data_IF_997523116807
#
_entry.id   IF_997523116807
#
_cell.length_a   1.000
_cell.length_b   1.000
_cell.length_c   1.000
_cell.angle_alpha   90.00
_cell.angle_beta   90.00
_cell.angle_gamma   90.00
#
_symmetry.space_group_name_H-M   'P 1'
#
loop_
_entity.id
_entity.type
_entity.pdbx_description
1 polymer ?
#
# COMPACT_ATOMS: atom_id res chain seq x y z
N UNK A 1 10.59 -27.18 -58.16
CA UNK A 1 10.34 -25.66 -57.96
C UNK A 1 8.55 -25.65 -58.02
N UNK A 2 8.48 -25.44 -56.16
CA UNK A 2 7.27 -25.33 -55.22
C UNK A 2 7.46 -23.31 -54.33
N UNK A 3 7.09 -23.05 -54.98
CA UNK A 3 7.26 -21.67 -54.78
C UNK A 3 6.34 -21.33 -53.22
N UNK A 4 6.86 -21.19 -51.98
CA UNK A 4 6.20 -20.66 -50.76
C UNK A 4 5.61 -19.66 -50.44
N UNK A 5 4.33 -19.12 -50.10
CA UNK A 5 3.94 -18.22 -50.19
C UNK A 5 3.95 -18.05 -48.96
N UNK A 6 4.67 -16.93 -47.97
CA UNK A 6 4.90 -16.31 -46.78
C UNK A 6 3.46 -15.37 -46.35
N UNK A 7 2.43 -15.96 -45.59
CA UNK A 7 1.60 -15.08 -45.42
C UNK A 7 1.83 -14.13 -44.06
N UNK A 8 2.35 -12.56 -44.19
CA UNK A 8 2.43 -12.31 -43.38
C UNK A 8 0.48 -11.92 -42.50
N UNK A 9 0.70 -12.47 -40.96
CA UNK A 9 -0.92 -12.11 -40.57
C UNK A 9 -0.43 -10.91 -39.39
N UNK A 10 -1.09 -9.38 -40.28
CA UNK A 10 -1.38 -8.36 -39.21
C UNK A 10 -1.96 -8.77 -38.34
N UNK A 11 -1.82 -8.19 -36.54
CA UNK A 11 -2.77 -8.50 -35.93
C UNK A 11 -2.98 -7.00 -35.72
N UNK A 12 -4.80 -6.82 -35.77
CA UNK A 12 -4.68 -5.28 -35.72
C UNK A 12 -5.44 -5.45 -34.06
N UNK A 13 -4.59 -4.56 -33.30
CA UNK A 13 -5.18 -4.21 -32.29
C UNK A 13 -6.51 -3.86 -31.82
N UNK A 14 -7.55 -4.40 -31.69
CA UNK A 14 -8.82 -3.83 -31.50
C UNK A 14 -8.92 -3.45 -29.92
N UNK A 15 -8.98 -1.92 -29.59
CA UNK A 15 -9.13 -1.47 -28.65
C UNK A 15 -10.69 -1.98 -28.22
N UNK A 16 -10.75 -2.56 -27.06
CA UNK A 16 -11.98 -2.87 -26.67
C UNK A 16 -12.40 -1.66 -25.82
N UNK A 17 -13.26 -0.61 -26.26
CA UNK A 17 -13.82 -0.11 -25.43
C UNK A 17 -15.28 -0.79 -24.29
N UNK A 18 -14.57 -0.46 -22.95
CA UNK A 18 -15.61 -0.64 -21.73
C UNK A 18 -16.64 -0.16 -22.21
N UNK A 19 -17.88 -0.27 -22.55
CA UNK A 19 -19.00 0.20 -22.15
C UNK A 19 -19.63 -0.06 -20.51
N UNK A 20 -19.09 0.62 -19.63
CA UNK A 20 -19.96 0.64 -18.73
C UNK A 20 -20.94 1.59 -18.55
N UNK A 21 -22.24 0.61 -18.73
CA UNK A 21 -23.27 1.03 -18.54
C UNK A 21 -23.41 1.88 -17.14
N UNK A 22 -23.86 3.02 -17.36
CA UNK A 22 -24.41 3.90 -15.79
C UNK A 22 -25.40 3.14 -15.23
N UNK A 23 -25.70 2.51 -14.10
CA UNK A 23 -26.66 2.57 -13.43
C UNK A 23 -26.80 4.15 -12.57
N UNK A 24 -27.41 4.78 -12.42
CA UNK A 24 -28.18 5.69 -12.08
C UNK A 24 -27.93 5.59 -10.37
N UNK A 25 -26.97 5.37 -9.86
CA UNK A 25 -27.30 5.29 -7.88
C UNK A 25 -27.12 6.76 -7.56
N UNK A 26 -28.01 6.93 -6.69
CA UNK A 26 -28.33 8.27 -5.80
C UNK A 26 -27.97 7.93 -4.77
N UNK A 27 -26.96 8.25 -4.35
CA UNK A 27 -25.75 8.10 -3.96
C UNK A 27 -26.17 9.69 -2.92
N UNK A 28 -26.53 9.67 -1.49
CA UNK A 28 -25.77 10.96 -0.45
C UNK A 28 -24.68 12.08 -1.18
N UNK A 29 -25.31 13.22 -1.51
CA UNK A 29 -24.37 14.33 -1.47
C UNK A 29 -23.70 14.62 -0.42
N UNK A 30 -23.05 14.23 0.11
CA UNK A 30 -21.82 15.05 1.14
C UNK A 30 -21.49 16.03 0.25
N UNK A 31 -21.53 17.30 0.45
CA UNK A 31 -21.01 18.55 -0.99
C UNK A 31 -19.84 18.15 -0.02
N UNK A 32 -19.28 18.16 -0.80
CA UNK A 32 -17.39 18.92 -0.33
C UNK A 32 -17.29 20.14 -0.95
N UNK A 33 -17.39 20.66 0.19
CA UNK A 33 -17.35 22.47 0.16
C UNK A 33 -16.06 22.54 -0.62
N UNK A 34 -16.34 23.00 -2.04
CA UNK A 34 -15.20 23.44 -2.85
C UNK A 34 -14.40 24.80 -1.73
N UNK A 35 -13.26 24.18 -1.62
CA UNK A 35 -11.94 25.29 -0.74
C UNK A 35 -12.61 26.45 -1.44
N UNK A 36 -13.08 27.74 -0.67
CA UNK A 36 -13.45 28.92 -0.74
C UNK A 36 -12.57 29.45 -2.12
N UNK A 37 -13.53 29.61 -2.99
CA UNK A 37 -12.88 30.08 -4.27
C UNK A 37 -12.65 31.48 -4.39
N UNK A 38 -11.59 31.68 -3.56
CA UNK A 38 -10.70 33.05 -3.86
C UNK A 38 -9.91 32.62 -4.49
N UNK A 39 -9.85 33.12 -5.57
CA UNK A 39 -8.63 32.86 -6.67
C UNK A 39 -7.43 32.63 -6.47
N UNK A 40 -6.97 31.39 -5.95
CA UNK A 40 -5.58 31.10 -5.28
C UNK A 40 -4.76 31.27 -7.01
N UNK A 41 -4.42 32.56 -7.00
CA UNK A 41 -3.23 33.34 -7.69
C UNK A 41 -2.27 32.45 -7.47
N UNK A 42 -2.30 31.20 -8.79
CA UNK A 42 -0.73 30.45 -8.85
C UNK A 42 0.45 31.10 -9.06
N UNK A 43 1.28 31.47 -7.47
CA UNK A 43 2.31 32.13 -8.43
C UNK A 43 3.38 30.95 -8.86
N UNK A 44 4.04 32.03 -9.58
CA UNK A 44 5.30 30.83 -10.29
C UNK A 44 6.29 30.53 -9.28
N UNK A 45 6.82 29.53 -9.70
CA UNK A 45 7.86 29.58 -8.87
C UNK A 45 9.11 30.08 -9.70
N UNK A 46 9.74 31.04 -8.61
CA UNK A 46 10.38 31.87 -9.62
C UNK A 46 12.13 31.23 -9.61
N UNK A 47 12.34 31.10 -8.62
CA UNK A 47 13.89 30.28 -8.05
C UNK A 47 13.46 28.90 -7.50
N UNK A 48 14.31 27.44 -8.06
CA UNK A 48 14.41 26.64 -7.07
C UNK A 48 15.44 26.30 -6.34
N UNK A 49 15.74 25.95 -5.51
CA UNK A 49 17.69 25.13 -4.28
C UNK A 49 17.88 24.21 -5.31
N UNK A 50 18.77 23.76 -5.47
CA UNK A 50 19.09 22.34 -6.09
C UNK A 50 19.09 22.02 -4.46
N UNK A 51 18.87 20.82 -4.28
CA UNK A 51 18.76 19.93 -3.50
C UNK A 51 19.50 18.51 -3.40
N UNK A 52 20.15 18.39 -4.66
CA UNK A 52 20.94 17.14 -4.92
C UNK A 52 20.38 16.26 -5.28
N UNK A 53 20.87 15.31 -5.31
CA UNK A 53 20.64 13.66 -5.78
C UNK A 53 20.41 13.15 -4.42
N UNK A 54 18.84 13.19 -3.81
CA UNK A 54 18.00 12.89 -2.66
C UNK A 54 16.72 12.24 -2.37
N UNK A 55 16.38 11.50 -1.59
CA UNK A 55 14.82 10.76 -1.66
C UNK A 55 13.90 11.86 -0.93
N UNK A 56 13.08 12.71 -2.39
CA UNK A 56 12.16 12.93 -1.87
C UNK A 56 10.61 12.85 -2.21
N UNK A 57 10.67 11.38 -2.15
CA UNK A 57 8.96 10.91 -2.83
C UNK A 57 8.56 10.98 -1.13
N UNK A 58 7.73 11.50 -0.76
CA UNK A 58 6.96 11.90 0.70
C UNK A 58 5.62 12.88 0.06
N UNK A 59 4.70 11.95 1.28
CA UNK A 59 4.81 11.05 1.98
C UNK A 59 4.38 9.59 1.44
N UNK A 60 5.15 8.74 1.89
CA UNK A 60 4.74 7.19 1.91
C UNK A 60 4.15 6.70 2.73
N UNK A 61 2.97 5.76 2.17
CA UNK A 61 2.22 4.60 3.22
C UNK A 61 3.28 4.08 4.04
N UNK A 62 2.87 4.14 5.69
CA UNK A 62 3.49 3.10 6.70
C UNK A 62 3.10 1.97 6.70
N UNK A 63 3.20 1.13 5.78
CA UNK A 63 3.13 -0.71 5.47
C UNK A 63 3.39 -1.23 6.61
N UNK A 64 2.74 -1.86 7.05
CA UNK A 64 2.94 -3.25 8.16
C UNK A 64 3.20 -4.85 7.03
N UNK A 65 3.93 -5.37 7.31
CA UNK A 65 4.66 -6.30 6.96
C UNK A 65 4.40 -7.37 7.81
N UNK A 66 3.22 -8.80 7.72
CA UNK A 66 3.56 -9.66 8.62
C UNK A 66 3.77 -10.93 7.92
N UNK A 67 4.80 -11.97 8.73
CA UNK A 67 4.73 -13.18 8.09
C UNK A 67 5.29 -13.96 9.36
N UNK A 68 5.18 -15.28 9.10
CA UNK A 68 5.35 -16.17 9.91
C UNK A 68 7.27 -16.54 9.70
N UNK A 69 7.85 -16.89 10.98
CA UNK A 69 9.12 -17.46 11.09
C UNK A 69 9.20 -19.15 10.59
N UNK A 70 10.14 -19.51 10.44
CA UNK A 70 10.60 -21.38 10.50
C UNK A 70 10.31 -22.35 11.40
N UNK A 71 9.89 -21.57 12.71
CA UNK A 71 8.87 -21.71 13.99
C UNK A 71 7.75 -21.24 14.02
N UNK A 72 6.98 -20.97 13.32
CA UNK A 72 5.92 -20.30 13.80
C UNK A 72 5.76 -19.15 14.04
N UNK A 73 6.65 -18.27 14.55
CA UNK A 73 7.01 -17.07 15.31
C UNK A 73 6.88 -16.03 14.72
N UNK A 74 5.42 -15.22 15.06
CA UNK A 74 4.87 -14.13 14.16
C UNK A 74 6.14 -13.44 13.97
N UNK A 75 6.33 -12.37 13.26
CA UNK A 75 6.92 -11.31 12.86
C UNK A 75 6.25 -10.15 12.04
N UNK A 76 6.85 -8.98 12.26
CA UNK A 76 6.35 -7.67 11.67
C UNK A 76 6.72 -6.90 11.59
N UNK A 77 7.14 -6.30 10.32
CA UNK A 77 7.83 -4.57 10.14
C UNK A 77 7.00 -3.78 9.53
N UNK A 78 7.62 -2.75 9.64
CA UNK A 78 6.95 -1.02 9.23
C UNK A 78 7.79 -1.10 8.19
N UNK A 79 7.30 -0.92 6.90
CA UNK A 79 8.35 -0.54 5.69
C UNK A 79 7.33 0.59 4.94
N UNK A 80 7.95 1.63 4.30
CA UNK A 80 8.05 2.80 3.47
C UNK A 80 7.62 2.85 2.35
N UNK A 81 8.77 2.17 1.93
CA UNK A 81 9.24 2.22 0.50
C UNK A 81 8.57 1.31 -0.42
N UNK A 82 7.19 0.94 -0.38
CA UNK A 82 5.90 0.61 -1.15
C UNK A 82 4.71 0.98 -1.64
N UNK A 83 3.75 0.50 -2.14
CA UNK A 83 2.26 0.57 -2.28
C UNK A 83 1.79 -0.07 -3.36
N UNK A 84 0.65 0.45 -3.62
CA UNK A 84 0.19 -0.46 -5.37
C UNK A 84 0.74 -0.89 -6.46
N UNK A 85 0.62 -1.35 -6.99
CA UNK A 85 1.56 -1.89 -7.89
C UNK A 85 1.07 -2.17 -9.01
N UNK A 86 -0.25 -2.82 -9.23
CA UNK A 86 -1.54 -3.16 -9.84
C UNK A 86 -3.52 -3.28 -9.19
N UNK A 87 -4.05 -3.25 -9.85
CA UNK A 87 -5.70 -3.69 -9.76
C UNK A 87 -5.55 -4.22 -7.95
N UNK A 88 -4.74 -5.58 -7.86
CA UNK A 88 -4.92 -6.63 -7.06
C UNK A 88 -3.36 -6.74 -6.57
N UNK A 89 -2.13 -6.05 -6.79
CA UNK A 89 -1.27 -6.07 -6.46
C UNK A 89 -0.07 -5.00 -5.71
N UNK A 90 0.59 -5.12 -5.07
CA UNK A 90 1.56 -4.67 -3.68
C UNK A 90 2.48 -4.40 -4.02
N UNK A 91 3.75 -3.62 -4.22
CA UNK A 91 5.37 -4.06 -4.10
C UNK A 91 5.86 -3.12 -3.30
N UNK A 92 6.94 -3.06 -2.49
CA UNK A 92 7.83 -2.99 -1.74
C UNK A 92 9.31 -3.60 -1.33
N UNK A 93 10.14 -2.39 -1.41
CA UNK A 93 11.78 -2.88 -1.52
C UNK A 93 11.67 -2.52 0.14
N UNK A 94 12.74 -4.20 -0.04
CA UNK A 94 12.84 -4.40 1.74
C UNK A 94 14.73 -4.45 1.78
N UNK A 95 15.33 -3.96 2.98
CA UNK A 95 16.74 -4.18 2.90
C UNK A 95 16.98 -6.14 3.53
N UNK A 96 18.07 -6.80 3.88
CA UNK A 96 17.79 -7.48 4.90
C UNK A 96 17.35 -7.53 6.09
N UNK A 97 15.72 -8.20 6.14
CA UNK A 97 15.16 -8.34 7.60
C UNK A 97 14.83 -9.38 7.75
N UNK A 98 14.22 -9.93 9.14
CA UNK A 98 13.93 -10.93 9.33
C UNK A 98 12.77 -11.35 8.32
N UNK A 99 11.93 -10.24 8.38
CA UNK A 99 11.05 -10.28 7.60
C UNK A 99 11.04 -10.96 5.63
N UNK A 100 12.23 -10.25 5.21
CA UNK A 100 13.05 -11.01 3.98
C UNK A 100 13.13 -12.46 3.45
N UNK A 101 13.52 -12.81 4.84
CA UNK A 101 14.09 -14.53 5.34
C UNK A 101 12.64 -14.90 5.18
N UNK A 102 11.88 -14.16 6.44
CA UNK A 102 10.31 -15.37 5.91
C UNK A 102 9.49 -14.99 4.87
N UNK A 103 9.52 -14.12 4.08
CA UNK A 103 9.00 -13.83 2.53
C UNK A 103 9.64 -15.00 1.93
N UNK A 104 11.10 -15.04 1.86
CA UNK A 104 11.79 -16.25 1.05
C UNK A 104 11.14 -17.71 1.33
N UNK A 105 11.35 -17.73 2.43
CA UNK A 105 10.36 -19.39 3.14
C UNK A 105 9.35 -19.85 2.39
N UNK A 106 8.12 -18.72 2.93
CA UNK A 106 6.70 -18.79 3.09
C UNK A 106 6.32 -18.55 2.04
N UNK A 107 6.39 -16.99 1.12
CA UNK A 107 6.08 -16.66 -0.03
C UNK A 107 4.44 -16.55 -0.04
N UNK A 108 4.24 -15.73 1.33
CA UNK A 108 2.95 -15.34 1.81
C UNK A 108 3.42 -14.08 3.15
N UNK A 109 2.48 -13.35 3.01
CA UNK A 109 2.58 -12.46 4.47
C UNK A 109 1.13 -11.99 4.20
N UNK A 110 0.81 -10.79 4.81
CA UNK A 110 0.00 -9.69 5.36
C UNK A 110 -0.02 -8.85 5.52
N UNK A 111 -0.26 -7.59 4.77
CA UNK A 111 -0.59 -6.46 4.78
C UNK A 111 -1.28 -5.46 5.35
N UNK A 112 -0.76 -4.39 6.50
CA UNK A 112 -1.90 -3.66 7.16
C UNK A 112 -1.23 -2.10 7.15
N UNK A 113 -1.95 -0.92 7.46
CA UNK A 113 -1.65 0.18 7.50
C UNK A 113 -1.41 0.49 9.12
N UNK A 114 -0.38 1.50 9.75
CA UNK A 114 -0.41 1.57 10.76
C UNK A 114 -1.36 2.99 10.38
N UNK A 115 -2.12 3.11 11.79
CA UNK A 115 -2.75 4.35 11.88
C UNK A 115 -2.51 4.88 13.16
N UNK A 116 -3.43 5.93 13.36
CA UNK A 116 -2.51 6.89 14.74
C UNK A 116 -2.87 6.57 15.91
N UNK A 117 -3.95 5.62 16.03
CA UNK A 117 -3.84 4.88 17.29
C UNK A 117 -3.14 3.85 17.87
N UNK A 118 -2.18 3.33 16.79
CA UNK A 118 -1.31 2.26 16.61
C UNK A 118 -0.02 2.87 16.31
N UNK A 119 0.52 3.99 16.21
CA UNK A 119 1.92 4.47 15.87
C UNK A 119 3.40 3.72 16.74
N UNK A 120 2.72 3.86 17.87
CA UNK A 120 4.04 3.67 19.03
C UNK A 120 4.43 2.27 18.62
N UNK A 121 3.56 1.08 18.80
CA UNK A 121 4.09 -0.11 18.42
C UNK A 121 4.46 -0.32 16.99
N UNK A 122 3.72 0.69 15.81
CA UNK A 122 3.91 0.27 14.70
C UNK A 122 5.54 0.68 14.51
N UNK A 123 6.03 1.85 15.15
CA UNK A 123 7.26 2.44 14.96
C UNK A 123 8.17 1.40 15.64
N UNK A 124 7.82 0.76 16.82
CA UNK A 124 8.58 0.08 17.42
C UNK A 124 8.88 -1.40 16.53
N UNK A 125 8.31 -1.77 15.98
CA UNK A 125 8.34 -2.44 14.80
C UNK A 125 8.74 -3.10 13.47
N UNK A 126 9.14 -1.46 13.26
CA UNK A 126 10.01 -0.81 12.36
C UNK A 126 11.87 -0.60 12.85
N UNK A 127 11.87 -0.35 14.28
CA UNK A 127 13.28 -0.14 14.83
C UNK A 127 13.80 -1.50 15.46
N UNK A 128 13.23 -2.98 15.55
CA UNK A 128 13.53 -3.61 16.60
C UNK A 128 12.94 -4.95 15.79
N UNK A 129 14.33 -5.61 15.21
CA UNK A 129 14.55 -6.95 14.35
C UNK A 129 13.92 -8.45 15.25
N UNK A 130 13.37 -9.01 14.61
CA UNK A 130 12.89 -9.76 15.02
C UNK A 130 13.64 -11.29 14.85
N UNK A 131 14.55 -11.04 14.41
CA UNK A 131 16.22 -11.60 14.62
C UNK A 131 16.39 -11.26 16.43
N UNK A 132 16.44 -10.47 16.82
CA UNK A 132 17.04 -10.09 17.79
C UNK A 132 15.75 -10.22 19.10
N UNK A 133 14.58 -9.84 18.80
CA UNK A 133 13.40 -9.84 20.00
C UNK A 133 12.27 -10.61 19.47
N UNK A 134 12.20 -12.29 19.38
CA UNK A 134 11.74 -13.15 18.35
C UNK A 134 9.88 -12.79 19.03
N UNK A 135 9.73 -12.12 20.14
CA UNK A 135 8.13 -12.22 21.18
C UNK A 135 7.64 -10.79 20.84
N UNK A 136 8.38 -9.86 19.85
CA UNK A 136 8.01 -8.61 19.58
C UNK A 136 6.77 -8.37 19.38
N UNK A 137 5.60 -8.86 18.59
CA UNK A 137 4.67 -8.50 18.81
C UNK A 137 3.54 -9.08 20.09
N UNK A 138 3.95 -9.78 20.63
CA UNK A 138 3.65 -9.98 22.31
C UNK A 138 3.74 -8.85 22.93
N UNK A 139 4.98 -8.52 22.82
CA UNK A 139 5.83 -7.18 23.67
C UNK A 139 5.57 -6.05 23.31
N UNK A 140 5.01 -5.83 22.30
CA UNK A 140 4.20 -4.42 21.74
C UNK A 140 2.50 -4.46 22.58
N UNK A 141 2.23 -5.69 22.99
CA UNK A 141 0.89 -6.10 23.42
C UNK A 141 0.08 -6.49 21.74
N UNK A 142 0.09 -6.57 21.20
CA UNK A 142 -0.45 -6.88 19.85
C UNK A 142 -0.74 -8.41 19.87
N UNK A 143 -2.10 -8.76 19.29
CA UNK A 143 -2.43 -10.09 19.19
C UNK A 143 -2.49 -10.56 17.70
N UNK A 144 -2.39 -12.08 17.42
CA UNK A 144 -2.19 -12.80 16.34
C UNK A 144 -3.37 -13.79 15.88
N UNK A 145 -4.13 -13.77 14.97
CA UNK A 145 -4.80 -14.34 14.54
C UNK A 145 -4.18 -15.10 13.47
N UNK A 146 -4.13 -16.73 12.55
CA UNK A 146 -3.46 -17.14 11.70
C UNK A 146 -4.88 -16.54 10.18
N UNK A 147 -4.12 -16.60 8.95
CA UNK A 147 -4.97 -16.28 7.69
C UNK A 147 -5.32 -17.60 7.45
N UNK A 148 -6.38 -17.78 6.98
CA UNK A 148 -7.33 -18.66 6.42
C UNK A 148 -6.80 -19.03 4.84
N UNK A 149 -6.11 -17.92 4.18
CA UNK A 149 -6.17 -17.99 2.82
C UNK A 149 -4.59 -17.74 2.35
N UNK A 150 -3.41 -17.45 3.15
CA UNK A 150 -1.93 -17.51 3.18
C UNK A 150 -1.33 -17.72 4.65
N UNK A 151 -0.47 -18.58 4.41
CA UNK A 151 0.54 -18.80 5.50
C UNK A 151 1.58 -17.75 6.35
N UNK A 152 0.65 -16.61 6.58
CA UNK A 152 0.93 -15.44 7.15
C UNK A 152 -0.12 -15.40 8.42
N UNK A 153 0.36 -14.40 9.31
CA UNK A 153 -0.36 -14.16 10.79
C UNK A 153 -1.14 -12.64 10.29
N UNK A 154 -2.06 -12.38 10.94
CA UNK A 154 -3.16 -11.53 10.81
C UNK A 154 -2.88 -10.67 12.10
N UNK A 155 -2.29 -9.31 12.17
CA UNK A 155 -2.34 -8.81 13.58
C UNK A 155 -3.45 -8.40 13.51
N UNK A 156 -4.61 -8.32 14.84
CA UNK A 156 -5.76 -8.16 15.34
C UNK A 156 -5.94 -6.82 15.55
N UNK A 157 -5.15 -5.85 15.81
CA UNK A 157 -5.09 -4.84 16.09
C UNK A 157 -5.16 -3.42 14.76
N UNK A 158 -4.78 -3.91 13.71
CA UNK A 158 -4.77 -3.40 12.53
C UNK A 158 -6.16 -3.48 11.58
N UNK A 159 -7.16 -2.48 11.81
CA UNK A 159 -8.32 -2.85 11.39
C UNK A 159 -8.36 -3.36 9.94
N UNK A 160 -7.44 -2.82 9.30
CA UNK A 160 -7.49 -3.50 7.87
C UNK A 160 -6.23 -4.49 7.38
N UNK A 161 -6.49 -5.45 6.65
CA UNK A 161 -5.57 -6.68 6.47
C UNK A 161 -5.72 -7.45 5.12
N UNK A 162 -4.62 -6.81 4.53
CA UNK A 162 -4.79 -7.70 3.04
C UNK A 162 -3.75 -9.03 3.22
N UNK A 163 -4.15 -10.17 2.56
CA UNK A 163 -3.82 -11.53 2.60
C UNK A 163 -3.32 -11.91 1.12
N UNK A 164 -1.58 -12.09 1.28
CA UNK A 164 -1.14 -11.68 0.07
C UNK A 164 -0.40 -12.34 -0.13
N UNK A 165 -0.39 -13.48 -1.62
CA UNK A 165 0.71 -14.17 -1.89
C UNK A 165 2.01 -13.31 -2.56
N UNK A 166 3.42 -13.92 -2.40
CA UNK A 166 4.36 -13.28 -3.64
C UNK A 166 4.55 -14.29 -4.31
N UNK A 167 4.16 -13.06 -5.75
CA UNK A 167 4.13 -13.82 -6.89
C UNK A 167 5.82 -13.58 -7.50
N UNK A 168 6.27 -12.46 -7.32
CA UNK A 168 7.82 -11.76 -7.45
C UNK A 168 8.80 -11.55 -6.45
N UNK A 169 9.94 -12.01 -6.47
CA UNK A 169 10.86 -11.24 -5.53
C UNK A 169 12.34 -11.48 -6.64
N UNK A 170 12.48 -10.72 -6.08
CA UNK A 170 13.88 -9.98 -6.75
C UNK A 170 14.79 -9.84 -5.48
N UNK A 171 16.12 -10.57 -5.07
CA UNK A 171 17.21 -10.25 -4.47
C UNK A 171 17.92 -9.74 -5.22
N UNK A 172 18.46 -8.42 -3.86
CA UNK A 172 19.80 -7.46 -4.08
C UNK A 172 21.09 -8.60 -4.09
N UNK A 173 22.14 -7.99 -4.10
CA UNK A 173 23.49 -7.97 -3.61
C UNK A 173 23.39 -8.29 -2.14
N UNK A 174 22.94 -7.00 -1.21
CA UNK A 174 23.54 -7.22 -0.35
C UNK A 174 22.10 -8.25 0.92
N UNK A 175 21.61 -8.93 0.37
CA UNK A 175 20.36 -9.94 0.88
C UNK A 175 19.08 -9.11 1.42
N UNK A 176 18.59 -8.25 0.63
CA UNK A 176 17.31 -7.25 0.76
C UNK A 176 16.62 -7.99 -0.66
N UNK A 177 14.93 -7.73 -0.81
CA UNK A 177 14.58 -7.75 -1.74
C UNK A 177 13.53 -6.84 -2.42
N UNK A 178 13.39 -6.70 -3.93
CA UNK A 178 12.05 -5.83 -4.11
C UNK A 178 11.26 -7.23 -4.26
N UNK A 179 9.96 -7.19 -4.06
CA UNK A 179 8.90 -7.52 -3.90
C UNK A 179 7.61 -7.43 -4.67
N UNK A 180 6.98 -8.35 -5.09
CA UNK A 180 5.24 -8.01 -5.44
C UNK A 180 4.63 -9.40 -5.03
N UNK A 181 3.50 -8.56 -4.58
CA UNK A 181 2.75 -9.41 -3.84
C UNK A 181 1.37 -9.58 -4.15
N UNK A 182 0.33 -10.39 -4.46
CA UNK A 182 -0.74 -10.58 -4.79
C UNK A 182 -2.00 -10.59 -3.96
N UNK A 183 -2.34 -9.70 -3.85
CA UNK A 183 -4.01 -9.51 -2.41
C UNK A 183 -4.54 -10.85 -3.17
N UNK A 184 -5.09 -12.07 -2.65
CA UNK A 184 -5.68 -13.06 -2.62
C UNK A 184 -7.51 -12.56 -1.57
N UNK A 185 -6.93 -12.02 -0.48
CA UNK A 185 -8.09 -11.55 0.04
C UNK A 185 -7.98 -10.17 0.85
N UNK A 186 -9.24 -9.43 1.24
CA UNK A 186 -8.97 -8.34 2.38
C UNK A 186 -10.28 -8.35 3.15
N UNK A 187 -9.87 -8.44 4.84
CA UNK A 187 -10.59 -8.06 5.80
C UNK A 187 -10.23 -6.78 6.43
N UNK A 188 -11.50 -6.21 6.67
CA UNK A 188 -11.54 -4.82 7.40
C UNK A 188 -12.75 -5.53 8.60
N UNK A 189 -12.14 -4.16 10.24
CA UNK A 189 -13.00 -4.03 11.13
C UNK A 189 -14.24 -3.48 10.21
N UNK A 190 -15.80 -3.74 10.62
CA UNK A 190 -16.71 -3.03 10.37
C UNK A 190 -16.81 -1.36 10.38
N UNK A 191 -16.30 -1.37 11.75
CA UNK A 191 -15.74 0.30 12.07
C UNK A 191 -15.13 1.09 11.17
N UNK A 192 -14.53 0.29 10.66
CA UNK A 192 -13.66 1.74 9.55
C UNK A 192 -14.78 1.54 8.37
N UNK A 193 -15.69 1.03 7.72
CA UNK A 193 -16.92 1.05 6.80
C UNK A 193 -17.62 2.47 6.92
N UNK A 194 -17.94 2.81 5.73
CA UNK A 194 -19.16 3.37 4.81
C UNK A 194 -19.88 3.28 4.07
N UNK A 195 -21.11 2.54 4.21
CA UNK A 195 -21.75 2.05 3.29
C UNK A 195 -21.55 0.96 2.40
N UNK A 196 -20.57 -0.04 3.73
CA UNK A 196 -19.48 -1.10 2.98
C UNK A 196 -18.72 -1.01 2.50
N UNK A 197 -18.01 0.20 2.01
CA UNK A 197 -16.22 0.94 1.48
C UNK A 197 -15.36 1.27 2.61
N UNK A 198 -14.25 1.07 2.58
CA UNK A 198 -13.47 1.77 3.58
C UNK A 198 -13.45 2.75 3.51
N UNK A 199 -13.67 3.44 4.56
CA UNK A 199 -13.73 4.95 4.78
C UNK A 199 -11.80 5.68 5.73
N UNK A 200 -11.49 6.39 4.32
CA UNK A 200 -9.93 6.55 5.16
C UNK A 200 -9.80 7.37 6.46
N UNK A 201 -11.20 8.26 6.39
CA UNK A 201 -11.24 8.73 7.61
C UNK A 201 -11.22 7.90 8.78
N UNK A 202 -12.18 7.19 8.86
CA UNK A 202 -12.27 6.14 9.77
C UNK A 202 -10.93 4.89 10.34
N UNK A 203 -10.40 5.14 8.99
CA UNK A 203 -9.31 4.18 9.04
C UNK A 203 -7.95 4.69 10.15
N UNK A 204 -8.01 6.38 9.40
CA UNK A 204 -6.84 6.90 9.94
C UNK A 204 -5.11 6.51 9.67
N UNK A 205 -5.34 6.29 8.94
CA UNK A 205 -3.68 5.87 8.52
C UNK A 205 -2.96 6.90 8.63
N UNK A 206 -1.96 6.85 8.71
CA UNK A 206 -0.53 7.30 8.77
C UNK A 206 0.41 7.06 7.60
N UNK A 207 1.14 8.29 6.86
CA UNK A 207 1.89 8.50 6.22
C UNK A 207 3.30 8.66 6.62
N UNK A 208 4.74 8.33 6.33
CA UNK A 208 5.84 8.11 6.94
C UNK A 208 6.13 9.88 5.42
N UNK A 209 6.52 10.81 6.57
CA UNK A 209 7.56 11.84 5.70
C UNK A 209 8.82 11.59 5.90
N UNK A 210 9.72 11.10 4.79
CA UNK A 210 11.43 10.65 4.72
C UNK A 210 11.54 12.08 4.84
N UNK A 211 11.44 13.50 5.17
CA UNK A 211 11.91 14.85 4.95
C UNK A 211 12.63 15.12 6.42
N UNK A 212 10.98 14.81 7.20
CA UNK A 212 11.02 15.63 8.56
C UNK A 212 11.19 14.46 9.62
N UNK A 213 11.16 12.70 9.27
CA UNK A 213 11.17 11.82 9.92
C UNK A 213 10.12 11.73 11.07
N UNK A 214 9.06 12.60 10.25
CA UNK A 214 7.58 12.34 11.39
C UNK A 214 6.52 11.33 10.33
N UNK A 215 5.49 10.98 11.55
CA UNK A 215 3.86 10.29 10.58
C UNK A 215 3.42 11.29 10.70
N UNK A 216 2.37 11.21 10.00
CA UNK A 216 1.35 12.54 9.06
C UNK A 216 0.09 11.67 8.95
N UNK A 217 -1.07 12.32 9.50
CA UNK A 217 -2.42 12.07 9.24
C UNK A 217 -2.69 12.49 8.13
N UNK A 218 -3.82 11.76 7.46
CA UNK A 218 -4.34 12.52 6.08
C UNK A 218 -4.99 13.77 6.62
N UNK A 219 -4.70 14.48 5.75
CA UNK A 219 -5.82 15.56 5.99
C UNK A 219 -7.62 15.66 5.44
N UNK A 220 -8.37 16.75 4.83
CA UNK A 220 -9.42 16.28 4.62
C UNK A 220 -8.91 16.21 3.15
N UNK A 221 -10.58 15.93 2.05
CA UNK A 221 -10.37 15.51 0.90
C UNK A 221 -10.65 17.48 0.33
N UNK A 222 -9.71 17.05 -0.85
CA UNK A 222 -10.01 18.58 -1.04
C UNK A 222 -10.36 18.51 -3.04
N UNK A 223 -10.85 17.27 -3.35
CA UNK A 223 -11.59 16.93 -4.77
C UNK A 223 -11.39 15.82 -5.18
N UNK A 224 -12.68 15.71 -5.92
CA UNK A 224 -12.94 14.46 -6.21
C UNK A 224 -11.81 13.82 -7.72
N UNK A 225 -11.25 12.87 -7.60
CA UNK A 225 -10.36 12.38 -8.35
C UNK A 225 -11.18 11.80 -9.74
N UNK A 226 -10.33 12.34 -11.14
CA UNK A 226 -11.22 11.82 -12.71
C UNK A 226 -12.55 12.99 -12.26
N UNK A 227 -12.73 13.93 -11.69
CA UNK A 227 -13.86 14.44 -11.75
C UNK A 227 -13.44 15.90 -11.82
N UNK A 228 -12.36 16.31 -10.98
CA UNK A 228 -12.19 17.60 -10.53
C UNK A 228 -11.47 18.61 -11.47
N UNK A 229 -10.90 18.06 -12.41
CA UNK A 229 -10.37 18.37 -13.60
C UNK A 229 -11.30 18.75 -14.74
N UNK A 230 -12.36 18.55 -14.58
CA UNK A 230 -12.98 18.22 -15.57
C UNK A 230 -13.86 19.80 -16.18
N UNK A 231 -13.49 20.88 -14.70
CA UNK A 231 -14.21 22.42 -15.27
C UNK A 231 -12.85 22.86 -15.64
N UNK A 232 -11.58 22.50 -16.47
CA UNK A 232 -11.06 22.73 -17.71
C UNK A 232 -11.12 22.18 -19.04
N UNK A 233 -12.18 21.26 -19.29
CA UNK A 233 -12.56 20.77 -20.44
C UNK A 233 -13.62 21.73 -21.31
#
# INVERSE_FOLDING_TARGET
MKKTFLLLAAAALTLAACNCKTEQDNQNNQEVKPLNNQSMEFKKVEERTNMGAKLYVTPQPALMIATYDADGTPDVMMAAWGGQYDNNQVCFSLSKHKTTDNLRLNKAFTLSYADARTVVESDYFGIVSGNDVKDKVAKAGFTVTKSQNVNAPIINEYPLTMECRVVEMRDDEEGGAWVVGEIVNAIADPSILTDGKIDIKKLNPVAWDGSSFNYLTLGDSVGKAWNSGMVLK
#
